data_IF_198799129278
#
_entry.id   IF_198799129278
#
_cell.length_a   1.000
_cell.length_b   1.000
_cell.length_c   1.000
_cell.angle_alpha   90.00
_cell.angle_beta   90.00
_cell.angle_gamma   90.00
#
_symmetry.space_group_name_H-M   'P 1'
#
loop_
_entity.id
_entity.type
_entity.pdbx_description
1 polymer ?
#
# COMPACT_ATOMS: atom_id res chain seq x y z
N UNK A 1 -10.87 -72.41 46.80
CA UNK A 1 -9.80 -73.14 47.29
C UNK A 1 -8.30 -73.46 46.28
N UNK A 2 -7.62 -72.80 46.33
CA UNK A 2 -6.34 -72.66 45.67
C UNK A 2 -6.04 -73.34 44.60
N UNK A 3 -5.32 -73.29 43.85
CA UNK A 3 -4.26 -74.00 43.08
C UNK A 3 -4.84 -74.19 41.50
N UNK A 4 -3.85 -73.67 40.47
CA UNK A 4 -2.84 -73.49 40.03
C UNK A 4 -2.31 -74.75 39.25
N UNK A 5 -2.44 -74.34 37.80
CA UNK A 5 -1.46 -75.44 36.27
C UNK A 5 -1.25 -74.13 35.67
N UNK A 6 0.11 -73.84 35.77
CA UNK A 6 0.90 -73.49 34.88
C UNK A 6 0.96 -74.16 33.76
N UNK A 7 1.26 -74.31 32.77
CA UNK A 7 1.69 -74.87 31.70
C UNK A 7 1.60 -75.11 29.80
N UNK A 8 2.46 -73.59 29.47
CA UNK A 8 2.53 -73.65 28.19
C UNK A 8 1.87 -73.72 26.34
N UNK A 9 1.61 -72.55 26.63
CA UNK A 9 1.25 -71.93 25.70
C UNK A 9 2.49 -71.84 24.55
N UNK A 10 2.41 -72.04 23.40
CA UNK A 10 3.40 -72.25 22.04
C UNK A 10 3.59 -70.90 22.09
N UNK A 11 4.89 -70.05 22.08
CA UNK A 11 4.81 -68.59 20.90
C UNK A 11 4.55 -68.92 19.77
N UNK A 12 3.93 -68.15 19.73
CA UNK A 12 3.36 -67.76 18.21
C UNK A 12 4.21 -66.12 17.62
N UNK A 13 5.54 -66.81 16.87
CA UNK A 13 6.02 -65.84 16.85
C UNK A 13 5.46 -65.11 15.65
N UNK A 14 4.64 -64.05 15.86
CA UNK A 14 4.36 -62.82 14.41
C UNK A 14 5.82 -62.19 13.87
N UNK A 15 6.29 -62.81 13.08
CA UNK A 15 7.03 -61.75 11.94
C UNK A 15 6.58 -60.37 11.52
N UNK A 16 7.07 -59.31 12.11
CA UNK A 16 6.37 -58.32 12.06
C UNK A 16 7.02 -57.75 11.23
N UNK A 17 6.58 -57.78 10.40
CA UNK A 17 6.49 -57.54 8.62
C UNK A 17 7.13 -56.13 8.53
N UNK A 18 8.05 -55.66 9.04
CA UNK A 18 7.87 -54.33 8.98
C UNK A 18 8.36 -53.24 7.39
N UNK A 19 7.30 -53.33 6.71
CA UNK A 19 6.81 -52.60 5.66
C UNK A 19 6.32 -51.58 5.88
N UNK A 20 6.63 -51.01 6.77
CA UNK A 20 5.65 -49.35 7.01
C UNK A 20 5.78 -48.88 5.04
N UNK A 21 4.52 -49.24 4.82
CA UNK A 21 3.89 -48.04 3.57
C UNK A 21 3.81 -47.07 3.76
N UNK A 22 5.17 -46.28 4.19
CA UNK A 22 4.41 -44.47 4.79
C UNK A 22 4.63 -44.00 3.32
N UNK A 23 3.43 -43.53 3.20
CA UNK A 23 3.25 -42.69 1.94
C UNK A 23 4.18 -41.68 1.83
N UNK A 24 5.11 -41.64 0.75
CA UNK A 24 5.95 -40.72 1.05
C UNK A 24 5.34 -39.24 0.25
N UNK A 25 5.58 -38.03 0.70
CA UNK A 25 5.07 -37.18 0.49
C UNK A 25 5.06 -36.79 -1.36
N UNK A 26 5.84 -37.21 -1.82
CA UNK A 26 5.93 -37.31 -3.12
C UNK A 26 5.08 -38.15 -4.03
N UNK A 27 4.59 -39.14 -3.49
CA UNK A 27 3.44 -40.06 -4.25
C UNK A 27 1.81 -39.30 -3.79
N UNK A 28 1.72 -37.95 -3.29
CA UNK A 28 0.74 -37.52 -3.76
C UNK A 28 0.30 -36.52 -5.14
N UNK A 29 -0.91 -37.05 -5.44
CA UNK A 29 -1.29 -36.52 -6.68
C UNK A 29 -0.68 -35.18 -7.04
N UNK A 30 -0.46 -34.00 -8.36
CA UNK A 30 0.46 -33.08 -8.47
C UNK A 30 -0.65 -32.12 -8.16
N UNK A 31 -1.85 -31.96 -8.49
CA UNK A 31 -2.89 -30.85 -7.69
C UNK A 31 -2.94 -30.54 -6.21
N UNK A 32 -2.30 -32.04 -5.70
CA UNK A 32 -2.69 -31.39 -3.95
C UNK A 32 -1.20 -31.22 -3.63
N UNK A 33 -0.14 -31.77 -4.22
CA UNK A 33 1.46 -30.91 -4.12
C UNK A 33 1.64 -29.15 -4.58
N UNK A 34 0.64 -29.09 -5.35
CA UNK A 34 0.51 -27.89 -5.92
C UNK A 34 0.23 -27.22 -4.60
N UNK A 35 -1.51 -27.21 -4.57
CA UNK A 35 -2.21 -26.67 -3.30
C UNK A 35 -0.96 -26.68 -1.81
N UNK A 36 -0.16 -27.70 -1.66
CA UNK A 36 1.02 -27.31 -0.52
C UNK A 36 1.90 -26.86 -0.89
N UNK A 37 2.21 -26.72 -1.64
CA UNK A 37 3.57 -25.12 -2.08
C UNK A 37 2.73 -23.88 -2.35
N UNK A 38 1.73 -23.93 -2.71
CA UNK A 38 0.62 -22.51 -2.59
C UNK A 38 0.43 -21.99 -0.93
N UNK A 39 0.27 -22.90 -0.05
CA UNK A 39 0.39 -22.15 1.16
C UNK A 39 1.72 -21.76 1.92
N UNK A 40 3.10 -22.49 1.25
CA UNK A 40 4.04 -22.15 1.87
C UNK A 40 4.47 -20.68 1.54
N UNK A 41 5.40 -19.92 1.67
CA UNK A 41 6.17 -18.74 1.72
C UNK A 41 6.98 -19.04 0.59
N UNK A 42 7.39 -17.78 -0.15
CA UNK A 42 8.45 -17.93 -1.50
C UNK A 42 9.52 -19.09 -0.94
N UNK A 43 10.20 -18.83 0.32
CA UNK A 43 11.40 -19.29 0.52
C UNK A 43 11.22 -20.62 0.66
N UNK A 44 10.64 -20.90 1.51
CA UNK A 44 10.03 -22.63 2.12
C UNK A 44 9.44 -23.56 0.32
N UNK A 45 8.94 -22.79 -0.27
CA UNK A 45 8.62 -23.53 -1.68
C UNK A 45 9.56 -23.66 -2.02
N UNK A 46 10.53 -22.71 -2.78
CA UNK A 46 11.85 -22.26 -3.46
C UNK A 46 12.65 -23.43 -2.59
N UNK A 47 12.32 -23.49 -0.99
CA UNK A 47 13.79 -24.48 -0.79
C UNK A 47 13.20 -26.18 -1.21
N UNK A 48 11.97 -26.11 -1.24
CA UNK A 48 11.28 -27.61 -1.53
C UNK A 48 11.86 -28.06 -3.23
N UNK A 49 12.07 -27.44 -3.59
CA UNK A 49 13.17 -27.44 -5.10
C UNK A 49 13.93 -27.92 -4.86
N UNK A 50 14.78 -28.13 -3.97
CA UNK A 50 16.17 -28.34 -3.60
C UNK A 50 16.05 -29.87 -2.59
N UNK A 51 14.63 -30.10 -2.56
CA UNK A 51 14.79 -31.64 -1.78
C UNK A 51 14.49 -32.90 -2.69
N UNK A 52 13.92 -32.64 -3.91
CA UNK A 52 14.00 -33.48 -4.94
C UNK A 52 13.49 -33.14 -6.45
N UNK A 53 13.79 -33.76 -7.37
CA UNK A 53 13.83 -33.77 -9.01
C UNK A 53 12.02 -33.08 -9.10
N UNK A 54 10.94 -33.87 -8.43
CA UNK A 54 9.82 -34.12 -8.68
C UNK A 54 9.35 -32.24 -8.14
N UNK A 55 9.65 -32.20 -6.67
CA UNK A 55 9.25 -31.21 -5.74
C UNK A 55 10.02 -29.43 -7.30
N UNK A 56 11.45 -29.86 -7.79
CA UNK A 56 12.18 -28.68 -8.45
C UNK A 56 10.72 -28.78 -9.76
N UNK A 57 10.61 -29.73 -10.24
CA UNK A 57 9.53 -29.65 -11.32
C UNK A 57 8.26 -28.32 -11.07
N UNK A 58 7.98 -29.39 -10.01
CA UNK A 58 6.49 -28.94 -9.54
C UNK A 58 6.75 -27.46 -9.20
N UNK A 59 7.66 -26.56 -8.64
CA UNK A 59 8.21 -25.44 -8.19
C UNK A 59 8.60 -24.46 -9.33
N UNK A 60 9.00 -24.92 -10.58
CA UNK A 60 8.90 -24.37 -11.70
C UNK A 60 7.76 -24.42 -12.56
N UNK A 61 6.50 -24.79 -12.37
CA UNK A 61 5.13 -24.89 -13.02
C UNK A 61 4.58 -24.24 -12.45
N UNK A 62 4.55 -24.56 -11.19
CA UNK A 62 3.33 -24.01 -9.78
C UNK A 62 3.52 -23.19 -8.67
N UNK A 63 4.71 -22.69 -9.38
CA UNK A 63 4.94 -21.13 -8.14
C UNK A 63 4.06 -19.85 -8.23
N UNK A 64 3.05 -20.02 -7.83
CA UNK A 64 2.16 -18.86 -7.46
C UNK A 64 1.88 -17.31 -6.50
N UNK A 65 3.62 -17.54 -6.36
CA UNK A 65 4.26 -16.16 -5.58
C UNK A 65 5.55 -16.09 -5.56
N UNK A 66 5.56 -15.12 -5.93
CA UNK A 66 7.28 -14.19 -6.48
C UNK A 66 7.37 -13.38 -5.64
N UNK A 67 8.33 -13.69 -4.34
CA UNK A 67 8.86 -11.84 -3.31
C UNK A 67 10.18 -12.28 -3.45
N UNK A 68 10.53 -11.25 -3.92
CA UNK A 68 12.59 -10.92 -4.45
C UNK A 68 12.55 -9.84 -3.47
N UNK A 69 13.26 -9.73 -2.35
CA UNK A 69 13.36 -8.87 -1.24
C UNK A 69 15.20 -8.83 -0.83
N UNK A 70 15.45 -8.03 -0.44
CA UNK A 70 16.68 -7.95 0.51
C UNK A 70 16.86 -9.73 0.79
N UNK A 71 15.76 -9.69 1.97
CA UNK A 71 15.61 -10.97 3.20
C UNK A 71 15.63 -11.98 2.08
N UNK A 72 14.63 -12.03 1.21
CA UNK A 72 14.67 -13.65 0.71
C UNK A 72 15.90 -14.00 -0.36
N UNK A 73 16.41 -12.89 -1.03
CA UNK A 73 17.66 -13.04 -1.61
C UNK A 73 18.99 -13.30 -1.12
N UNK A 74 19.33 -12.23 0.23
CA UNK A 74 20.38 -12.61 0.65
C UNK A 74 20.39 -12.99 2.12
N UNK A 75 20.59 -14.18 2.06
CA UNK A 75 20.93 -14.56 3.92
C UNK A 75 21.76 -13.84 4.45
N UNK A 76 21.12 -13.70 6.05
CA UNK A 76 21.47 -13.23 6.52
C UNK A 76 22.87 -13.60 7.32
N UNK A 77 23.20 -14.76 6.87
CA UNK A 77 24.81 -15.28 7.41
C UNK A 77 25.40 -15.64 6.74
N UNK A 78 25.06 -15.19 5.18
CA UNK A 78 25.93 -15.27 4.22
C UNK A 78 26.71 -13.99 3.54
N UNK A 79 27.78 -14.11 4.53
CA UNK A 79 28.69 -12.66 4.36
C UNK A 79 29.25 -13.00 2.67
N UNK A 80 29.58 -13.83 2.04
CA UNK A 80 30.47 -14.10 0.92
C UNK A 80 29.86 -12.89 -0.50
N UNK A 81 27.97 -12.84 -0.47
CA UNK A 81 27.40 -12.35 -1.65
C UNK A 81 27.48 -10.91 -1.21
N UNK A 82 28.62 -10.45 -1.79
CA UNK A 82 27.93 -8.67 -1.44
C UNK A 82 26.31 -8.00 -1.99
N UNK A 83 26.15 -7.22 -1.03
CA UNK A 83 24.61 -7.12 -1.12
C UNK A 83 24.31 -5.54 -2.01
N UNK A 84 24.74 -5.97 -3.25
CA UNK A 84 24.81 -4.61 -4.80
C UNK A 84 23.48 -5.15 -5.13
N UNK A 85 23.24 -3.91 -5.92
CA UNK A 85 22.45 -3.66 -6.74
C UNK A 85 22.16 -4.99 -7.78
N UNK A 86 23.35 -4.81 -7.96
CA UNK A 86 24.14 -5.94 -9.60
C UNK A 86 23.79 -7.04 -8.96
N UNK A 87 24.24 -7.61 -7.96
CA UNK A 87 23.74 -8.98 -7.61
C UNK A 87 22.73 -9.33 -7.33
N UNK A 88 22.01 -8.58 -6.62
CA UNK A 88 20.31 -8.72 -6.48
C UNK A 88 19.70 -8.85 -7.69
N UNK A 89 20.31 -7.98 -8.77
CA UNK A 89 19.34 -8.17 -10.29
C UNK A 89 19.93 -9.47 -11.19
N UNK A 90 20.93 -9.96 -10.84
CA UNK A 90 21.91 -11.33 -11.57
C UNK A 90 20.91 -12.16 -10.82
N UNK A 91 20.73 -12.22 -9.58
CA UNK A 91 19.82 -12.94 -9.06
C UNK A 91 18.40 -13.19 -9.15
N UNK A 92 17.61 -12.31 -9.10
CA UNK A 92 16.58 -12.50 -10.34
C UNK A 92 16.22 -12.46 -11.09
N UNK A 93 17.06 -12.30 -12.23
CA UNK A 93 17.10 -13.05 -13.55
C UNK A 93 17.66 -14.56 -13.78
N UNK A 94 18.58 -14.94 -12.77
CA UNK A 94 18.94 -16.41 -12.95
C UNK A 94 17.47 -17.10 -11.78
N UNK A 95 16.69 -16.54 -10.99
CA UNK A 95 15.14 -17.38 -10.53
C UNK A 95 14.50 -17.45 -11.70
N UNK A 96 13.89 -16.28 -12.05
CA UNK A 96 13.44 -16.47 -13.59
C UNK A 96 13.76 -16.95 -14.44
N UNK A 97 14.76 -17.32 -15.07
CA UNK A 97 15.26 -18.15 -16.34
C UNK A 97 14.72 -19.60 -16.09
N UNK A 98 14.61 -19.96 -14.14
CA UNK A 98 13.85 -21.09 -14.07
C UNK A 98 12.71 -21.50 -14.01
N UNK A 99 11.57 -20.65 -14.19
CA UNK A 99 10.50 -20.57 -13.99
C UNK A 99 9.67 -20.37 -15.43
N UNK A 100 8.72 -21.05 -15.53
CA UNK A 100 7.22 -21.24 -16.99
C UNK A 100 6.65 -19.98 -16.84
N UNK A 101 6.30 -19.10 -17.71
CA UNK A 101 5.39 -18.36 -17.91
C UNK A 101 4.09 -19.00 -17.57
N UNK A 102 3.75 -20.04 -18.03
CA UNK A 102 2.04 -20.73 -18.40
C UNK A 102 1.26 -20.54 -17.30
N UNK A 103 1.78 -20.47 -16.20
CA UNK A 103 0.72 -19.99 -14.81
C UNK A 103 0.57 -19.23 -14.12
N UNK A 104 -0.60 -18.45 -14.40
CA UNK A 104 -1.38 -17.52 -13.79
C UNK A 104 -0.18 -17.04 -11.95
N UNK A 105 0.43 -16.22 -11.95
CA UNK A 105 0.70 -15.44 -10.54
C UNK A 105 -0.23 -14.50 -10.07
N UNK A 106 -0.23 -15.38 -8.81
CA UNK A 106 -1.29 -14.12 -7.93
C UNK A 106 -0.06 -13.19 -7.13
N UNK A 107 1.11 -13.42 -7.16
CA UNK A 107 1.84 -12.27 -6.55
C UNK A 107 3.20 -12.16 -6.69
N UNK A 108 3.31 -10.61 -7.66
CA UNK A 108 4.69 -10.64 -8.09
C UNK A 108 5.74 -9.44 -7.55
N UNK A 109 6.74 -9.88 -6.64
CA UNK A 109 6.69 -8.19 -5.60
C UNK A 109 8.53 -8.39 -5.78
N UNK A 110 8.71 -7.12 -6.01
CA UNK A 110 10.11 -6.76 -6.11
C UNK A 110 10.63 -5.43 -5.22
N UNK A 111 11.27 -5.94 -4.07
CA UNK A 111 11.47 -4.44 -3.76
C UNK A 111 12.78 -4.61 -3.06
N UNK A 112 13.44 -3.39 -3.79
CA UNK A 112 15.12 -3.33 -3.44
C UNK A 112 15.66 -2.06 -4.51
N UNK A 113 16.32 -1.24 -3.50
CA UNK A 113 17.09 0.03 -4.35
C UNK A 113 17.42 0.36 -5.53
N UNK A 114 16.68 -0.23 -6.73
CA UNK A 114 17.31 0.23 -8.06
C UNK A 114 17.19 1.00 -8.31
N UNK A 115 17.48 1.43 -9.63
CA UNK A 115 18.25 2.75 -10.49
C UNK A 115 17.84 2.11 -11.94
N UNK A 116 17.75 3.75 -12.22
CA UNK A 116 17.93 3.51 -14.01
C UNK A 116 18.98 2.53 -14.78
N UNK A 117 20.12 2.89 -14.47
CA UNK A 117 21.07 1.87 -15.12
C UNK A 117 20.42 -0.10 -14.90
N UNK A 118 19.46 0.32 -14.03
CA UNK A 118 19.32 -1.66 -14.13
C UNK A 118 17.84 -1.92 -15.47
N UNK A 119 17.30 -0.98 -15.78
CA UNK A 119 16.47 -0.63 -16.75
C UNK A 119 16.35 -2.35 -17.89
N UNK A 120 17.64 -2.72 -17.93
CA UNK A 120 17.58 -3.72 -18.83
C UNK A 120 16.99 -5.18 -18.27
N UNK A 121 17.30 -5.19 -16.92
CA UNK A 121 17.05 -6.31 -15.76
C UNK A 121 15.29 -5.86 -15.33
N UNK A 122 15.14 -4.77 -15.30
CA UNK A 122 13.74 -4.62 -14.89
C UNK A 122 12.71 -4.53 -15.98
N UNK A 123 13.03 -4.27 -17.26
CA UNK A 123 12.10 -4.46 -18.00
C UNK A 123 12.05 -6.05 -18.12
N UNK A 124 12.84 -7.02 -18.47
CA UNK A 124 12.66 -8.33 -18.73
C UNK A 124 11.89 -9.08 -17.55
N UNK A 125 11.92 -8.57 -16.32
CA UNK A 125 11.11 -8.72 -15.21
C UNK A 125 9.68 -8.27 -15.20
N UNK A 126 9.31 -7.07 -15.69
CA UNK A 126 8.28 -6.03 -15.90
C UNK A 126 7.33 -7.29 -17.41
N UNK A 127 8.03 -7.85 -18.49
CA UNK A 127 7.55 -8.20 -19.28
C UNK A 127 7.21 -10.06 -18.90
N UNK A 128 8.33 -10.32 -17.97
CA UNK A 128 7.86 -11.92 -17.02
C UNK A 128 6.29 -12.17 -16.69
N UNK A 129 6.64 -10.57 -15.53
CA UNK A 129 5.14 -10.23 -14.72
C UNK A 129 4.42 -10.01 -15.40
N UNK A 130 3.69 -9.44 -16.47
CA UNK A 130 3.13 -9.17 -17.59
C UNK A 130 2.64 -10.85 -17.70
N UNK A 131 3.17 -11.53 -19.03
CA UNK A 131 2.78 -12.76 -19.31
C UNK A 131 1.98 -13.80 -18.43
N UNK A 132 2.83 -13.84 -17.21
CA UNK A 132 2.50 -14.44 -16.01
C UNK A 132 1.16 -13.51 -15.66
N UNK A 133 0.36 -12.72 -15.83
CA UNK A 133 -0.90 -12.96 -15.19
C UNK A 133 -1.25 -12.15 -14.21
N UNK A 134 0.14 -11.38 -13.37
CA UNK A 134 -0.22 -11.16 -11.93
C UNK A 134 -0.83 -10.54 -11.51
N UNK A 135 -1.57 -11.06 -10.43
CA UNK A 135 -2.85 -10.12 -9.92
C UNK A 135 -2.66 -9.16 -9.17
N UNK A 136 -1.33 -9.47 -8.74
CA UNK A 136 -0.87 -8.37 -7.79
C UNK A 136 0.95 -8.19 -7.60
N UNK A 137 0.54 -7.16 -7.83
CA UNK A 137 2.31 -6.59 -8.50
C UNK A 137 2.84 -5.42 -7.60
N UNK A 138 4.25 -5.59 -7.59
CA UNK A 138 4.85 -4.51 -6.12
C UNK A 138 6.19 -4.45 -6.78
N UNK A 139 6.34 -2.86 -7.38
CA UNK A 139 8.09 -2.37 -7.61
C UNK A 139 8.19 -1.50 -6.67
N UNK A 140 9.12 -1.93 -6.09
CA UNK A 140 9.46 -0.96 -4.94
C UNK A 140 11.01 -0.60 -4.90
N UNK A 141 11.29 0.23 -5.53
CA UNK A 141 12.86 0.80 -5.74
C UNK A 141 13.43 1.98 -5.14
N UNK A 142 12.46 2.22 -3.59
CA UNK A 142 12.80 2.82 -2.40
C UNK A 142 14.46 2.39 -2.02
N UNK A 143 15.08 3.33 -1.81
CA UNK A 143 16.75 2.77 -1.12
C UNK A 143 16.41 3.16 0.22
N UNK A 144 16.87 2.09 0.92
CA UNK A 144 16.71 1.88 2.07
C UNK A 144 16.90 3.69 3.28
N UNK A 145 16.41 2.93 4.29
CA UNK A 145 16.42 4.34 5.67
C UNK A 145 17.56 5.50 5.38
N UNK A 146 18.93 5.21 4.72
CA UNK A 146 19.78 6.23 4.48
C UNK A 146 19.67 7.38 3.42
N UNK A 147 18.26 7.21 2.85
CA UNK A 147 17.35 8.37 1.85
C UNK A 147 16.03 9.17 2.07
N UNK A 148 16.22 9.75 2.81
CA UNK A 148 14.83 10.68 2.80
C UNK A 148 14.89 11.13 1.65
N UNK A 149 15.57 11.40 1.02
CA UNK A 149 15.86 12.78 -0.33
C UNK A 149 14.78 11.58 -0.97
N UNK A 150 13.97 12.85 -2.17
CA UNK A 150 12.76 12.18 -3.65
C UNK A 150 14.01 11.77 -4.31
N UNK A 151 15.27 11.88 -4.17
CA UNK A 151 16.07 11.84 -5.65
C UNK A 151 15.83 12.13 -6.65
N UNK A 152 16.92 12.72 -8.22
CA UNK A 152 16.35 12.56 -8.95
C UNK A 152 15.55 11.95 -9.98
N UNK A 153 14.55 12.63 -10.88
CA UNK A 153 13.90 11.93 -11.51
C UNK A 153 14.40 10.99 -12.60
N UNK A 154 15.47 11.60 -13.31
CA UNK A 154 16.70 10.66 -13.67
C UNK A 154 17.30 9.57 -13.40
N UNK A 155 17.18 9.22 -12.41
CA UNK A 155 17.83 8.38 -11.49
C UNK A 155 17.00 7.03 -11.06
N UNK A 156 15.66 7.36 -11.32
CA UNK A 156 14.50 6.22 -11.45
C UNK A 156 14.36 5.52 -12.37
N UNK A 157 13.94 4.65 -12.27
CA UNK A 157 13.16 3.58 -13.26
C UNK A 157 11.66 4.05 -13.66
N UNK A 158 11.80 4.02 -15.00
CA UNK A 158 10.72 4.55 -15.81
C UNK A 158 9.41 3.73 -16.34
N UNK A 159 8.79 3.35 -15.45
CA UNK A 159 7.57 2.45 -15.54
C UNK A 159 6.93 1.94 -16.63
N UNK A 160 6.70 1.34 -17.67
CA UNK A 160 6.39 0.89 -18.83
C UNK A 160 4.48 0.22 -18.52
N UNK A 161 3.59 1.69 -18.20
CA UNK A 161 2.47 1.05 -18.23
C UNK A 161 1.83 0.63 -18.95
N UNK A 162 2.40 0.85 -20.61
CA UNK A 162 1.83 -0.10 -21.95
C UNK A 162 1.80 -1.51 -21.88
N UNK A 163 3.11 -2.14 -21.33
CA UNK A 163 3.36 -3.39 -21.31
C UNK A 163 2.15 -4.39 -20.40
N UNK A 164 1.30 -3.38 -20.02
CA UNK A 164 0.06 -4.08 -19.67
C UNK A 164 -1.35 -3.97 -20.26
N UNK A 165 -0.63 -3.22 -21.27
CA UNK A 165 -1.61 -2.94 -22.37
C UNK A 165 -1.79 -4.25 -23.17
N UNK A 166 -2.98 -5.17 -23.21
CA UNK A 166 -3.01 -6.48 -24.48
C UNK A 166 -3.41 -6.09 -25.38
N UNK A 167 -3.64 -6.80 -26.82
CA UNK A 167 -3.96 -6.66 -27.73
C UNK A 167 -5.65 -5.98 -27.77
N UNK A 168 -6.24 -6.57 -26.76
CA UNK A 168 -7.75 -5.95 -26.53
C UNK A 168 -7.63 -4.87 -24.97
N UNK A 169 -6.77 -4.04 -25.38
CA UNK A 169 -6.52 -2.97 -24.73
C UNK A 169 -6.62 -2.49 -22.88
N UNK A 170 -6.61 -4.04 -22.19
CA UNK A 170 -6.82 -4.05 -20.69
C UNK A 170 -6.44 -5.55 -20.30
N UNK A 171 -5.11 -5.28 -19.23
CA UNK A 171 -4.61 -6.15 -18.44
C UNK A 171 -5.72 -6.26 -17.59
N UNK A 172 -6.55 -7.41 -17.59
CA UNK A 172 -7.98 -7.86 -16.73
C UNK A 172 -7.29 -8.34 -15.16
N UNK A 173 -5.83 -8.69 -15.32
CA UNK A 173 -5.83 -9.38 -14.22
C UNK A 173 -5.57 -9.09 -12.86
N UNK A 174 -4.83 -7.41 -13.21
CA UNK A 174 -4.07 -7.12 -11.94
C UNK A 174 -4.98 -6.85 -11.09
N UNK A 175 -5.11 -7.15 -10.07
CA UNK A 175 -5.81 -6.18 -8.63
C UNK A 175 -5.46 -5.25 -7.77
N UNK A 176 -4.08 -5.59 -7.75
CA UNK A 176 -3.32 -4.53 -6.94
C UNK A 176 -1.75 -4.21 -7.24
N UNK A 177 -1.57 -3.11 -7.60
CA UNK A 177 -0.88 -2.43 -8.16
C UNK A 177 -0.04 -1.37 -7.13
N UNK A 178 1.46 -1.90 -6.85
CA UNK A 178 1.85 -0.72 -5.80
C UNK A 178 3.76 -0.75 -6.36
N UNK A 179 3.14 0.79 -6.63
CA UNK A 179 5.05 1.46 -7.54
C UNK A 179 5.36 2.57 -6.45
N UNK A 180 6.81 2.13 -5.89
CA UNK A 180 7.82 3.01 -5.03
C UNK A 180 9.22 3.15 -5.69
N UNK A 181 9.01 4.79 -5.74
CA UNK A 181 10.46 5.31 -6.27
C UNK A 181 11.07 4.93 -7.63
N UNK A 182 10.07 5.02 -8.48
CA UNK A 182 9.56 5.08 -10.24
C UNK A 182 9.24 6.13 -10.62
N UNK A 183 9.84 6.82 -12.00
CA UNK A 183 8.94 7.47 -12.88
C UNK A 183 7.94 6.92 -14.10
N UNK A 184 6.80 7.72 -13.78
CA UNK A 184 5.64 7.61 -15.00
C UNK A 184 5.67 8.12 -15.55
N UNK A 185 5.60 7.61 -17.32
CA UNK A 185 5.21 8.47 -18.38
C UNK A 185 4.16 8.52 -18.74
N UNK A 186 3.48 9.50 -18.39
CA UNK A 186 1.50 9.89 -18.73
C UNK A 186 1.45 9.98 -20.35
N UNK A 187 2.52 10.66 -21.08
CA UNK A 187 2.18 11.04 -22.14
C UNK A 187 1.42 9.38 -23.02
N UNK A 188 1.60 8.30 -22.53
CA UNK A 188 1.72 7.43 -23.19
C UNK A 188 0.20 6.35 -22.08
N UNK A 189 -1.19 6.51 -23.07
CA UNK A 189 -2.31 5.72 -22.30
C UNK A 189 -2.50 5.81 -21.20
N UNK A 190 -1.44 6.18 -19.87
CA UNK A 190 -2.11 6.33 -18.84
C UNK A 190 -2.49 5.05 -17.88
N UNK A 191 -2.98 4.47 -16.93
CA UNK A 191 -3.59 3.39 -16.14
C UNK A 191 -4.80 2.58 -16.80
N UNK A 192 -4.69 2.85 -18.34
CA UNK A 192 -6.28 2.22 -19.17
C UNK A 192 -5.99 0.76 -19.07
N UNK A 193 -4.94 0.00 -19.12
CA UNK A 193 -4.22 -1.41 -19.02
C UNK A 193 -5.28 -2.00 -17.53
N UNK A 194 -5.28 -0.75 -16.70
CA UNK A 194 -5.52 -1.75 -15.14
C UNK A 194 -7.13 -1.27 -14.79
N UNK A 195 -7.69 -1.55 -15.59
CA UNK A 195 -9.40 -1.21 -15.47
C UNK A 195 -10.02 -2.38 -14.07
N UNK A 196 -9.69 -3.42 -14.08
CA UNK A 196 -9.75 -4.10 -12.40
C UNK A 196 -9.10 -4.02 -11.61
N UNK A 197 -8.75 -2.76 -11.60
CA UNK A 197 -7.42 -2.49 -10.17
C UNK A 197 -8.53 -2.01 -8.86
N UNK A 198 -7.94 -2.66 -7.79
CA UNK A 198 -9.21 -2.44 -6.82
C UNK A 198 -8.16 -2.03 -5.49
N UNK A 199 -6.87 -1.98 -6.08
CA UNK A 199 -5.64 -1.06 -4.92
C UNK A 199 -4.74 -1.00 -5.34
N UNK A 200 -4.59 0.77 -5.69
CA UNK A 200 -3.10 1.37 -6.04
C UNK A 200 -2.14 2.36 -5.13
N UNK A 201 -1.22 1.68 -4.99
CA UNK A 201 -0.48 2.52 -4.41
C UNK A 201 0.96 3.22 -5.03
N UNK A 202 0.89 4.33 -4.68
CA UNK A 202 1.68 5.16 -5.50
C UNK A 202 2.96 6.21 -3.97
N UNK A 203 4.34 5.60 -4.09
CA UNK A 203 5.26 6.10 -3.49
C UNK A 203 6.39 6.63 -4.25
N UNK A 204 6.49 7.91 -3.73
CA UNK A 204 7.79 8.71 -4.37
C UNK A 204 7.82 8.69 -5.81
N UNK A 205 6.64 8.49 -6.50
CA UNK A 205 6.46 8.56 -7.78
C UNK A 205 6.84 9.86 -8.29
N UNK A 206 7.42 10.41 -9.88
CA UNK A 206 7.83 11.34 -10.19
C UNK A 206 7.35 10.91 -11.76
N UNK A 207 6.85 11.86 -11.96
CA UNK A 207 5.63 11.98 -12.93
C UNK A 207 6.38 13.04 -14.06
N UNK A 208 6.87 11.75 -15.72
CA UNK A 208 7.33 12.96 -16.71
C UNK A 208 6.38 13.64 -17.43
N UNK A 209 6.54 14.59 -18.00
CA UNK A 209 5.53 15.24 -19.86
C UNK A 209 5.13 16.22 -19.19
N UNK A 210 5.58 17.26 -17.41
CA UNK A 210 4.58 18.48 -17.56
C UNK A 210 3.05 18.57 -17.24
N UNK A 211 3.09 17.49 -16.54
CA UNK A 211 1.18 17.01 -16.43
C UNK A 211 0.81 18.30 -15.85
N UNK A 212 -0.28 18.73 -15.69
CA UNK A 212 -0.86 19.45 -14.93
C UNK A 212 -2.09 19.20 -13.51
N UNK A 213 -2.20 17.59 -14.08
CA UNK A 213 -3.16 16.69 -13.20
C UNK A 213 -2.86 15.48 -13.22
N UNK A 214 -2.81 14.23 -11.94
CA UNK A 214 -2.96 12.96 -12.72
C UNK A 214 -4.44 12.79 -12.65
N UNK A 215 -5.09 12.12 -13.86
CA UNK A 215 -6.46 11.93 -14.12
C UNK A 215 -6.17 10.26 -14.12
N UNK A 216 -7.21 9.89 -13.15
CA UNK A 216 -7.52 8.35 -13.17
C UNK A 216 -8.26 8.17 -14.05
N UNK A 217 -8.33 7.53 -14.68
CA UNK A 217 -9.20 6.57 -15.28
C UNK A 217 -10.23 5.83 -15.06
N UNK A 218 -11.24 5.66 -15.38
CA UNK A 218 -12.13 5.00 -15.32
C UNK A 218 -11.96 3.45 -14.56
N UNK A 219 -11.80 3.51 -13.14
CA UNK A 219 -11.62 2.43 -12.10
C UNK A 219 -12.54 1.83 -11.96
N UNK A 220 -13.70 1.03 -12.48
CA UNK A 220 -14.62 0.12 -12.05
C UNK A 220 -14.60 -0.87 -11.22
N UNK A 221 -13.55 -1.34 -10.36
CA UNK A 221 -13.16 -1.71 -9.16
C UNK A 221 -12.47 -1.22 -8.09
N UNK A 222 -11.68 -0.37 -8.20
CA UNK A 222 -10.80 0.87 -7.32
C UNK A 222 -11.71 0.67 -5.75
N UNK A 223 -11.22 0.31 -5.14
CA UNK A 223 -11.44 0.25 -3.50
C UNK A 223 -10.68 0.67 -2.41
N UNK A 224 -9.55 1.19 -3.19
CA UNK A 224 -8.51 1.61 -2.27
C UNK A 224 -7.36 2.22 -3.01
N UNK A 225 -7.53 3.63 -2.79
CA UNK A 225 -6.36 4.56 -3.41
C UNK A 225 -5.11 5.23 -2.19
N UNK A 226 -4.01 4.75 -2.56
CA UNK A 226 -3.15 5.38 -1.92
C UNK A 226 -1.50 6.10 -2.37
N UNK A 227 -1.31 7.47 -2.16
CA UNK A 227 -0.58 8.27 -2.95
C UNK A 227 0.42 8.68 -1.72
N UNK A 228 1.79 8.95 -1.84
CA UNK A 228 2.67 9.05 -0.84
C UNK A 228 4.17 9.72 -0.92
N UNK A 229 4.34 10.99 -0.78
CA UNK A 229 5.14 11.88 -1.23
C UNK A 229 5.80 11.76 -2.94
N UNK A 230 4.41 11.78 -3.23
CA UNK A 230 4.51 12.46 -4.71
C UNK A 230 4.46 13.81 -4.73
N UNK A 231 4.94 14.23 -5.71
CA UNK A 231 5.01 15.76 -6.66
C UNK A 231 4.24 15.96 -7.64
N UNK A 232 2.98 16.61 -7.49
CA UNK A 232 1.83 16.63 -8.53
C UNK A 232 1.02 17.46 -8.43
N UNK A 233 0.66 18.63 -9.68
CA UNK A 233 0.01 19.80 -9.05
C UNK A 233 -1.14 19.70 -9.09
N UNK A 234 -2.22 18.79 -9.36
CA UNK A 234 -3.42 18.44 -8.86
C UNK A 234 -3.51 16.84 -8.98
N UNK A 235 -4.82 16.36 -8.62
CA UNK A 235 -5.02 15.12 -8.66
C UNK A 235 -6.63 15.12 -9.35
N UNK A 236 -7.14 14.24 -10.03
CA UNK A 236 -8.95 14.27 -10.49
C UNK A 236 -8.83 13.05 -11.00
N UNK A 237 -10.50 12.85 -10.84
CA UNK A 237 -10.86 12.12 -11.70
C UNK A 237 -12.17 11.82 -12.71
N UNK A 238 -12.07 11.52 -13.97
CA UNK A 238 -12.42 11.73 -15.09
C UNK A 238 -14.38 11.31 -14.88
N UNK A 239 -14.51 10.56 -13.76
CA UNK A 239 -15.79 10.35 -13.15
C UNK A 239 -15.75 9.64 -11.83
N UNK A 240 -17.51 9.52 -11.20
CA UNK A 240 -17.45 9.26 -10.18
C UNK A 240 -16.46 7.66 -9.98
N UNK A 241 -15.71 7.75 -8.83
CA UNK A 241 -15.10 6.49 -8.27
C UNK A 241 -16.02 5.44 -7.47
N UNK A 242 -16.98 4.67 -7.89
CA UNK A 242 -18.10 4.14 -6.66
C UNK A 242 -18.02 3.37 -5.73
N UNK A 243 -16.75 2.94 -6.12
CA UNK A 243 -16.55 1.77 -5.50
C UNK A 243 -15.38 2.16 -4.16
N UNK A 244 -14.78 2.94 -4.47
CA UNK A 244 -13.82 3.74 -3.65
C UNK A 244 -14.09 3.61 -2.32
N UNK A 245 -13.17 3.10 -1.54
CA UNK A 245 -13.72 3.27 0.01
C UNK A 245 -12.46 3.61 1.12
N UNK A 246 -11.47 3.99 0.74
CA UNK A 246 -10.09 4.50 1.06
C UNK A 246 -9.23 5.39 0.26
N UNK A 247 -8.77 6.00 0.72
CA UNK A 247 -8.38 7.36 -0.27
C UNK A 247 -6.95 7.99 1.39
N UNK A 248 -5.81 7.87 1.00
CA UNK A 248 -4.66 8.31 1.52
C UNK A 248 -4.10 8.78 0.96
N UNK A 249 -3.61 9.82 0.95
CA UNK A 249 -2.62 11.04 1.33
C UNK A 249 -1.44 11.89 1.76
N UNK A 250 -0.32 11.35 1.29
CA UNK A 250 0.73 11.25 2.79
C UNK A 250 2.43 12.56 2.20
N UNK A 251 1.87 13.37 2.62
CA UNK A 251 3.19 14.12 1.89
C UNK A 251 3.85 14.63 0.80
N UNK A 252 2.58 14.80 0.16
CA UNK A 252 2.43 15.06 -1.13
C UNK A 252 1.95 16.31 -1.83
N UNK A 253 2.78 17.13 -2.72
CA UNK A 253 3.17 18.14 -2.93
C UNK A 253 2.12 18.35 -4.02
N UNK A 254 0.77 19.11 -3.44
CA UNK A 254 -0.57 19.13 -4.58
C UNK A 254 -0.93 20.39 -4.38
N UNK A 255 -2.07 21.23 -5.35
CA UNK A 255 -2.21 22.04 -5.30
C UNK A 255 -3.55 22.08 -5.24
N UNK A 256 -4.76 21.26 -5.69
CA UNK A 256 -6.13 20.75 -5.64
C UNK A 256 -6.18 18.80 -5.99
N UNK A 257 -6.88 18.48 -4.99
CA UNK A 257 -7.79 17.45 -4.81
C UNK A 257 -9.33 17.44 -5.09
N UNK A 258 -9.63 16.71 -6.44
CA UNK A 258 -10.90 16.87 -7.12
C UNK A 258 -11.67 15.33 -7.37
N UNK A 259 -11.86 14.41 -6.03
CA UNK A 259 -12.28 13.33 -6.50
C UNK A 259 -13.42 12.94 -6.34
N UNK A 260 -14.60 12.41 -7.04
CA UNK A 260 -16.01 12.20 -6.64
C UNK A 260 -16.27 10.76 -6.24
N UNK A 261 -16.11 10.22 -5.35
CA UNK A 261 -16.23 8.95 -4.58
C UNK A 261 -17.18 8.79 -3.78
N UNK A 262 -18.31 8.49 -4.06
CA UNK A 262 -20.13 8.98 -3.24
C UNK A 262 -20.23 7.99 -2.01
N UNK A 263 -18.80 6.82 -2.21
CA UNK A 263 -19.07 5.28 -1.56
C UNK A 263 -18.06 5.79 -0.58
N UNK A 264 -17.24 7.00 -0.14
CA UNK A 264 -15.78 7.06 0.65
C UNK A 264 -16.47 6.32 1.96
N UNK A 265 -15.91 5.65 2.82
CA UNK A 265 -16.02 5.78 4.29
C UNK A 265 -14.44 5.77 5.15
N UNK A 266 -13.30 6.56 4.39
CA UNK A 266 -12.12 6.39 4.93
C UNK A 266 -11.32 7.43 4.03
N UNK A 267 -10.91 9.09 4.67
CA UNK A 267 -10.10 9.42 4.09
C UNK A 267 -8.85 9.97 4.92
N UNK A 268 -7.64 9.95 4.95
CA UNK A 268 -6.52 10.41 5.46
C UNK A 268 -5.72 11.03 4.88
N UNK A 269 -5.71 12.42 5.39
CA UNK A 269 -4.51 13.38 4.44
C UNK A 269 -3.80 13.37 5.44
N UNK A 270 -2.60 14.10 5.02
CA UNK A 270 -1.24 14.22 5.84
C UNK A 270 -0.75 14.94 4.99
N UNK A 271 -0.63 16.20 4.57
CA UNK A 271 -0.27 17.22 3.93
C UNK A 271 -0.18 18.74 4.87
N UNK A 272 0.42 19.77 3.84
CA UNK A 272 -0.30 21.19 4.08
C UNK A 272 -1.07 21.69 3.57
N UNK A 273 -2.05 22.39 4.03
CA UNK A 273 -3.40 22.57 3.92
C UNK A 273 -3.65 22.68 1.93
N UNK A 274 -4.53 22.37 1.81
CA UNK A 274 -4.85 21.84 0.05
C UNK A 274 -6.07 21.76 0.22
N UNK A 275 -7.51 22.54 -0.64
CA UNK A 275 -8.37 22.69 -1.02
C UNK A 275 -8.87 21.16 -1.82
N UNK A 276 -9.82 20.68 -1.61
CA UNK A 276 -10.28 19.39 -2.04
C UNK A 276 -11.66 18.76 -1.55
N UNK A 277 -12.20 18.79 -2.73
CA UNK A 277 -13.57 17.96 -3.63
C UNK A 277 -13.21 16.81 -3.48
N UNK A 278 -14.47 15.82 -2.55
CA UNK A 278 -14.83 14.25 -2.34
C UNK A 278 -16.37 13.33 -3.03
N UNK A 279 -16.84 14.56 -3.09
CA UNK A 279 -18.49 14.35 -3.43
C UNK A 279 -19.17 14.67 -1.95
N UNK A 280 -20.14 13.94 -3.17
CA UNK A 280 -21.67 14.04 -1.31
C UNK A 280 -21.40 12.51 -1.46
N UNK A 281 -20.59 12.46 -0.14
CA UNK A 281 -20.96 10.56 0.47
C UNK A 281 -22.03 10.75 1.31
N UNK A 282 -23.02 9.34 1.28
CA UNK A 282 -24.21 9.00 1.65
C UNK A 282 -23.67 8.03 3.02
N UNK A 283 -22.56 7.40 2.94
CA UNK A 283 -21.69 6.47 4.13
C UNK A 283 -21.65 7.07 5.16
N UNK A 284 -21.53 6.50 6.44
CA UNK A 284 -20.23 6.68 7.09
C UNK A 284 -18.95 6.85 7.27
N UNK A 285 -18.86 8.28 7.50
CA UNK A 285 -17.13 8.60 6.78
C UNK A 285 -15.78 8.68 7.70
N UNK A 286 -15.41 8.87 7.87
CA UNK A 286 -14.37 8.70 9.07
C UNK A 286 -12.84 9.65 7.92
N UNK A 287 -12.63 10.46 9.05
CA UNK A 287 -11.35 11.88 8.24
C UNK A 287 -10.44 11.39 9.65
N UNK A 288 -8.89 11.65 8.66
CA UNK A 288 -7.78 11.66 9.67
C UNK A 288 -7.15 12.67 9.33
N UNK A 289 -6.40 13.93 9.72
CA UNK A 289 -6.42 15.12 8.75
C UNK A 289 -5.00 15.71 9.71
N UNK A 290 -3.92 15.48 8.91
CA UNK A 290 -3.35 15.84 10.04
C UNK A 290 -2.36 17.10 8.63
N UNK A 291 -2.40 18.37 9.54
CA UNK A 291 -2.20 19.48 8.33
C UNK A 291 -0.36 19.63 9.19
N UNK A 292 0.19 19.74 7.72
CA UNK A 292 1.83 19.98 7.98
C UNK A 292 2.43 21.19 7.73
N UNK A 293 2.00 22.22 8.56
CA UNK A 293 2.40 23.66 8.84
C UNK A 293 2.83 24.44 9.77
N UNK A 294 3.42 25.40 9.59
CA UNK A 294 4.57 25.85 10.76
C UNK A 294 3.32 26.97 11.68
N UNK A 295 2.19 27.46 10.30
CA UNK A 295 1.55 28.21 10.79
C UNK A 295 -0.16 27.96 11.60
N UNK A 296 -0.72 29.23 11.67
CA UNK A 296 -1.59 28.53 12.96
C UNK A 296 -2.75 27.62 11.43
N UNK A 297 -3.46 27.13 11.65
CA UNK A 297 -4.53 26.66 10.14
C UNK A 297 -5.96 26.27 11.06
N UNK A 298 -6.78 27.44 11.84
CA UNK A 298 -7.67 27.57 12.14
C UNK A 298 -8.62 27.93 10.83
N UNK A 299 -8.00 29.08 10.32
CA UNK A 299 -9.27 29.27 9.03
C UNK A 299 -9.64 28.14 8.12
N UNK A 300 -8.25 27.35 7.35
CA UNK A 300 -8.54 26.15 7.20
C UNK A 300 -9.24 25.43 7.59
N UNK A 301 -9.32 25.39 8.92
CA UNK A 301 -10.32 23.98 9.73
C UNK A 301 -11.80 24.54 9.94
N UNK A 302 -11.48 25.61 9.40
CA UNK A 302 -13.02 26.37 9.98
C UNK A 302 -13.83 26.65 8.76
N UNK A 303 -13.44 26.11 7.33
CA UNK A 303 -13.25 27.14 5.93
C UNK A 303 -13.59 26.07 5.24
N UNK A 304 -12.52 25.37 4.84
CA UNK A 304 -12.15 24.12 3.77
C UNK A 304 -12.66 23.15 4.25
N UNK A 305 -12.41 22.86 5.13
CA UNK A 305 -12.66 21.20 5.82
C UNK A 305 -14.48 20.99 5.74
N UNK A 306 -15.14 22.17 7.28
CA UNK A 306 -17.05 21.86 7.13
C UNK A 306 -17.58 21.74 5.33
N UNK A 307 -17.00 22.56 4.28
CA UNK A 307 -17.21 22.65 3.19
C UNK A 307 -16.94 21.28 2.52
N UNK A 308 -15.68 20.73 2.61
CA UNK A 308 -15.02 19.60 1.85
C UNK A 308 -15.81 18.15 2.43
N UNK A 309 -16.10 18.37 3.60
CA UNK A 309 -16.26 17.27 4.60
C UNK A 309 -17.49 16.91 5.81
N UNK A 310 -18.79 17.87 4.72
CA UNK A 310 -19.91 18.12 5.48
C UNK A 310 -20.44 17.06 6.26
N UNK A 311 -20.56 16.15 5.37
CA UNK A 311 -21.33 14.23 5.97
C UNK A 311 -20.10 13.42 6.16
N UNK A 312 -19.33 14.31 7.00
CA UNK A 312 -18.21 13.23 7.81
C UNK A 312 -18.81 12.91 9.09
N UNK A 313 -18.45 11.24 10.04
CA UNK A 313 -19.17 11.37 10.83
C UNK A 313 -18.11 11.24 12.51
N UNK A 314 -17.14 11.10 12.30
CA UNK A 314 -15.65 10.69 13.03
C UNK A 314 -14.61 11.42 12.01
N UNK A 315 -14.36 12.96 12.93
CA UNK A 315 -12.83 13.71 12.14
C UNK A 315 -11.88 13.59 13.47
N UNK A 316 -10.58 13.09 12.98
CA UNK A 316 -9.65 13.71 13.99
C UNK A 316 -8.26 14.87 13.07
N UNK A 317 -8.31 15.53 13.84
CA UNK A 317 -7.76 16.84 13.55
C UNK A 317 -5.99 16.47 13.88
N UNK A 318 -5.36 17.36 13.27
CA UNK A 318 -3.73 17.05 14.13
C UNK A 318 -3.19 18.06 13.46
N UNK A 319 -3.03 19.72 14.26
CA UNK A 319 -2.50 20.59 13.47
C UNK A 319 -1.87 21.59 14.44
N UNK A 320 -0.52 22.41 14.48
CA UNK A 320 -0.30 23.16 15.21
C UNK A 320 -1.15 24.28 15.57
N UNK A 321 -1.41 25.09 16.58
CA UNK A 321 -2.24 25.81 17.05
C UNK A 321 -1.18 26.79 17.60
N UNK A 322 -1.38 28.36 16.50
CA UNK A 322 -0.45 29.30 17.20
C UNK A 322 -1.00 30.35 18.70
N UNK A 323 -0.24 30.61 19.73
CA UNK A 323 -1.12 31.60 20.66
C UNK A 323 -0.56 32.74 20.03
N UNK A 324 -0.94 33.65 20.15
CA UNK A 324 -0.71 35.28 19.91
C UNK A 324 -0.71 36.16 21.02
N UNK A 325 -0.88 37.12 21.07
CA UNK A 325 -1.36 38.65 21.89
C UNK A 325 -2.72 38.88 20.76
N UNK A 326 -2.87 38.76 19.98
CA UNK A 326 -3.81 39.42 19.15
C UNK A 326 -4.88 38.40 18.49
N UNK A 327 -5.90 38.35 18.48
CA UNK A 327 -6.98 37.66 18.28
C UNK A 327 -6.85 37.32 16.74
N UNK A 328 -6.21 37.07 16.14
CA UNK A 328 -6.60 36.83 14.74
C UNK A 328 -7.94 36.33 14.62
N UNK A 329 -8.83 37.25 13.68
CA UNK A 329 -9.96 36.60 12.62
C UNK A 329 -10.06 36.00 12.12
N UNK A 330 -10.89 34.67 11.96
CA UNK A 330 -11.11 34.10 11.20
C UNK A 330 -12.60 34.02 10.24
N UNK A 331 -12.24 33.64 8.83
CA UNK A 331 -13.64 33.96 8.00
C UNK A 331 -14.77 33.13 8.40
N UNK A 332 -15.66 33.64 9.00
CA UNK A 332 -16.61 32.54 9.00
C UNK A 332 -17.31 32.16 7.95
N UNK A 333 -18.16 31.25 7.67
CA UNK A 333 -18.54 30.83 6.53
C UNK A 333 -19.91 29.72 6.90
N UNK A 334 -20.85 29.81 5.99
CA UNK A 334 -22.16 28.96 5.93
C UNK A 334 -21.76 27.16 6.14
N UNK A 335 -20.69 26.97 5.78
CA UNK A 335 -20.45 25.38 5.71
C UNK A 335 -20.58 24.73 7.41
N UNK A 336 -20.94 23.58 7.36
CA UNK A 336 -20.76 22.74 8.58
C UNK A 336 -20.71 21.61 8.71
N UNK A 337 -20.52 20.94 9.65
CA UNK A 337 -20.31 19.24 9.60
C UNK A 337 -21.43 18.91 9.97
N UNK A 338 -22.47 19.03 9.30
CA UNK A 338 -23.53 18.67 9.46
C UNK A 338 -23.75 16.75 10.20
N UNK A 339 -22.97 15.95 9.95
CA UNK A 339 -23.15 14.51 10.03
C UNK A 339 -22.21 14.21 11.06
N UNK A 340 -21.62 15.70 11.35
CA UNK A 340 -20.04 14.98 12.69
C UNK A 340 -20.49 14.62 13.91
N UNK A 341 -20.32 13.58 14.79
CA UNK A 341 -20.60 13.06 15.68
C UNK A 341 -19.59 12.77 16.94
N UNK A 342 -18.26 12.63 16.49
CA UNK A 342 -16.76 12.54 17.23
C UNK A 342 -15.80 13.61 16.53
N UNK A 343 -15.40 14.47 17.40
CA UNK A 343 -14.35 15.33 17.06
C UNK A 343 -12.60 14.74 17.61
N UNK A 344 -11.86 14.72 17.53
CA UNK A 344 -10.94 14.50 18.40
C UNK A 344 -10.06 15.85 17.71
N UNK A 345 -9.27 15.99 18.17
CA UNK A 345 -8.28 17.41 17.85
C UNK A 345 -6.88 16.97 18.85
N UNK A 346 -5.68 17.07 18.06
CA UNK A 346 -4.41 16.84 18.50
C UNK A 346 -3.39 18.57 18.16
N UNK A 347 -3.37 19.51 19.46
CA UNK A 347 -2.94 20.55 19.06
C UNK A 347 -1.95 20.97 19.84
N UNK A 348 -0.28 20.82 19.17
CA UNK A 348 0.78 21.30 19.81
C UNK A 348 0.47 22.78 19.77
N UNK A 349 0.80 23.07 20.97
CA UNK A 349 0.74 24.69 21.19
C UNK A 349 2.10 25.61 20.77
N UNK A 350 2.07 26.24 19.87
CA UNK A 350 3.30 27.34 19.56
C UNK A 350 3.19 28.89 20.31
N UNK A 351 3.99 29.30 20.88
CA UNK A 351 3.63 31.00 21.19
C UNK A 351 3.60 31.07 22.65
N UNK A 352 2.95 31.92 23.22
CA UNK A 352 2.67 32.34 24.71
C UNK A 352 1.70 31.58 25.15
N UNK A 353 2.16 30.68 25.91
CA UNK A 353 1.42 29.36 26.62
C UNK A 353 0.41 30.24 27.97
N UNK A 354 0.76 31.64 28.16
CA UNK A 354 -0.09 31.71 29.56
C UNK A 354 -1.37 32.51 28.86
N UNK A 355 -1.28 32.58 27.35
CA UNK A 355 -2.08 33.16 26.98
C UNK A 355 -3.74 32.28 26.67
N UNK A 356 -4.53 31.77 26.77
CA UNK A 356 -5.85 31.07 26.67
C UNK A 356 -6.72 31.54 25.61
N UNK A 357 -6.31 32.90 24.97
CA UNK A 357 -7.12 33.42 23.89
C UNK A 357 -7.25 32.36 22.51
N UNK A 358 -5.88 32.08 22.04
CA UNK A 358 -5.77 30.67 21.37
C UNK A 358 -6.54 29.56 21.51
N UNK A 359 -6.97 28.99 22.60
CA UNK A 359 -7.56 27.98 23.19
C UNK A 359 -9.55 28.50 22.54
N UNK A 360 -9.85 29.63 23.52
CA UNK A 360 -10.92 30.10 23.19
C UNK A 360 -11.51 30.23 21.64
N UNK A 361 -10.90 30.17 20.46
CA UNK A 361 -11.00 30.39 19.36
C UNK A 361 -11.24 29.05 18.73
N UNK A 362 -11.27 27.60 19.87
CA UNK A 362 -11.88 26.17 19.17
C UNK A 362 -13.23 26.28 19.49
N UNK A 363 -13.96 27.32 20.26
CA UNK A 363 -15.15 27.10 20.72
C UNK A 363 -16.45 27.43 19.56
N UNK A 364 -15.41 28.04 18.22
CA UNK A 364 -16.48 27.99 16.82
C UNK A 364 -16.50 27.00 16.29
N UNK A 365 -15.94 25.68 16.65
CA UNK A 365 -15.99 24.55 16.08
C UNK A 365 -17.49 23.67 16.47
N UNK A 366 -18.07 24.21 17.25
CA UNK A 366 -18.98 23.69 18.38
C UNK A 366 -20.20 24.77 17.67
N UNK A 367 -20.15 25.11 16.94
CA UNK A 367 -20.92 26.44 16.05
C UNK A 367 -21.20 25.88 14.77
N UNK A 368 -19.62 24.82 14.31
CA UNK A 368 -19.77 24.21 12.63
C UNK A 368 -19.96 23.43 13.01
N UNK A 369 -20.52 22.22 14.08
CA UNK A 369 -20.56 20.68 14.45
C UNK A 369 -21.69 20.50 15.59
N UNK A 370 -23.02 21.16 14.94
CA UNK A 370 -24.56 21.02 15.44
C UNK A 370 -24.79 19.55 15.80
N UNK A 371 -24.29 18.41 15.47
CA UNK A 371 -24.72 17.51 15.94
C UNK A 371 -23.77 16.68 16.70
N UNK A 372 -22.39 17.20 16.98
CA UNK A 372 -21.24 16.58 17.92
C UNK A 372 -22.08 16.13 19.02
N UNK A 373 -21.64 14.90 19.52
CA UNK A 373 -21.74 14.36 20.24
C UNK A 373 -20.50 14.13 21.68
N UNK A 374 -19.32 13.76 21.32
CA UNK A 374 -18.23 13.64 21.33
C UNK A 374 -17.13 14.77 20.61
N UNK A 375 -16.51 15.30 22.03
CA UNK A 375 -15.58 16.18 21.97
C UNK A 375 -13.84 15.97 22.18
N UNK A 376 -12.76 15.48 22.10
CA UNK A 376 -11.67 15.24 22.53
C UNK A 376 -10.80 15.75 22.07
N UNK A 377 -9.93 16.74 23.48
CA UNK A 377 -8.96 18.36 22.77
C UNK A 377 -7.77 17.35 23.86
N UNK A 378 -6.85 16.97 22.45
CA UNK A 378 -5.28 16.81 23.08
C UNK A 378 -4.14 17.90 22.77
N UNK A 379 -3.96 18.55 23.57
CA UNK A 379 -3.66 19.98 24.11
C UNK A 379 -1.79 19.09 24.61
N UNK A 380 -1.26 19.99 23.88
CA UNK A 380 0.58 19.81 24.12
C UNK A 380 1.31 20.83 23.93
N UNK A 381 1.94 21.36 25.07
CA UNK A 381 2.93 22.65 25.18
C UNK A 381 3.93 21.94 24.51
N UNK A 382 4.64 22.43 23.43
CA UNK A 382 6.13 22.79 23.00
C UNK A 382 7.01 23.74 23.46
N UNK A 383 7.44 23.28 24.69
CA UNK A 383 8.20 24.44 25.22
C UNK A 383 9.66 24.42 23.99
N UNK A 384 9.51 25.43 22.95
CA UNK A 384 10.68 26.11 22.01
C UNK A 384 11.55 27.07 22.90
N UNK A 385 12.61 26.36 23.48
CA UNK A 385 13.66 26.91 23.81
C UNK A 385 14.35 27.98 22.90
#
# INVERSE_FOLDING_TARGET
MIRSTEGCAKSITFKRNNKSDAVQLHDLPTDILGSILSRLTFRESSGMGLVSHIWRRLWRSCCWKLVFTRATMFQPRNKSIKRTRTNFAMRVDSFLRQLHTHSPLDKFVIKFGLRRKHTCHVNRWIRFCSASRARHITIDFTPGVKGFAMGLANSKYIFPLNVFSGPDGSSTHVRFLHLGYVCLDTTSSGFMAFANLKKLTLHKISFLGGLQCLMLPEFNSLEWLSISYCSLPGLSTCQPLQRLRCVRLHYCYLKKIELEAPNLTSFDLTNPPIPFVLGASLKVMEANIKLLSYDDNLDYIYTELPAALSHVHKLSITSPLCIFDELQGFAKISARFINLRHLTMYLPLYGDLESIDGILRLAYLLELAPALEELELHVSGLLTL
#
